data_IF_313471039259
#
_entry.id   IF_313471039259
#
_cell.length_a   1.000
_cell.length_b   1.000
_cell.length_c   1.000
_cell.angle_alpha   90.00
_cell.angle_beta   90.00
_cell.angle_gamma   90.00
#
_symmetry.space_group_name_H-M   'P 1'
#
loop_
_entity.id
_entity.type
_entity.pdbx_description
1 polymer ?
#
# COMPACT_ATOMS: atom_id res chain seq x y z
N UNK A 1 -21.86 -16.17 -75.85
CA UNK A 1 -20.33 -15.29 -75.77
C UNK A 1 -19.93 -15.08 -74.49
N UNK A 2 -18.29 -15.14 -74.03
CA UNK A 2 -17.94 -15.14 -73.09
C UNK A 2 -17.77 -13.62 -72.58
N UNK A 3 -18.30 -13.28 -72.01
CA UNK A 3 -18.06 -12.02 -71.32
C UNK A 3 -16.38 -11.94 -70.43
N UNK A 4 -15.35 -10.36 -70.96
CA UNK A 4 -14.06 -10.70 -70.69
C UNK A 4 -13.89 -10.62 -68.85
N UNK A 5 -12.61 -10.98 -68.91
CA UNK A 5 -12.54 -10.85 -67.20
C UNK A 5 -12.31 -9.37 -66.59
N UNK A 6 -12.82 -9.37 -66.01
CA UNK A 6 -13.35 -8.19 -64.63
C UNK A 6 -11.82 -8.00 -64.52
N UNK A 7 -10.90 -7.01 -64.52
CA UNK A 7 -9.76 -6.50 -63.21
C UNK A 7 -9.95 -6.78 -62.11
N UNK A 8 -9.46 -7.58 -61.42
CA UNK A 8 -9.52 -7.84 -59.93
C UNK A 8 -10.20 -6.45 -59.34
N UNK A 9 -10.26 -6.46 -58.21
CA UNK A 9 -11.21 -5.39 -57.29
C UNK A 9 -10.09 -4.33 -56.91
N UNK A 10 -10.37 -3.31 -56.66
CA UNK A 10 -9.59 -2.19 -56.74
C UNK A 10 -9.14 -2.50 -55.05
N UNK A 11 -9.76 -2.96 -54.23
CA UNK A 11 -9.78 -3.65 -52.66
C UNK A 11 -8.54 -4.68 -53.52
N UNK A 12 -8.20 -5.31 -54.47
CA UNK A 12 -7.03 -6.59 -54.20
C UNK A 12 -6.15 -5.96 -55.04
N UNK A 13 -5.76 -5.02 -56.31
CA UNK A 13 -4.86 -3.99 -56.29
C UNK A 13 -4.62 -3.14 -55.03
N UNK A 14 -5.53 -2.39 -54.23
CA UNK A 14 -4.68 -1.82 -53.12
C UNK A 14 -3.71 -2.67 -52.35
N UNK A 15 -4.42 -4.04 -51.78
CA UNK A 15 -4.06 -5.03 -50.71
C UNK A 15 -2.43 -5.47 -51.39
N UNK A 16 -2.24 -5.40 -52.77
CA UNK A 16 -0.95 -6.17 -53.02
C UNK A 16 0.15 -5.19 -53.04
N UNK A 17 -0.44 -3.77 -53.82
CA UNK A 17 0.09 -2.63 -53.48
C UNK A 17 0.97 -2.32 -52.04
N UNK A 18 -0.14 -2.85 -51.00
CA UNK A 18 0.35 -1.91 -49.49
C UNK A 18 1.00 -3.18 -48.91
N UNK A 19 1.02 -4.33 -49.09
CA UNK A 19 1.31 -5.66 -48.53
C UNK A 19 3.22 -6.08 -48.24
N UNK A 20 3.72 -5.13 -49.33
CA UNK A 20 4.94 -4.89 -48.94
C UNK A 20 5.70 -4.18 -47.97
N UNK A 21 4.74 -2.93 -48.09
CA UNK A 21 4.73 -1.73 -47.12
C UNK A 21 4.19 -2.33 -45.61
N UNK A 22 3.27 -2.94 -45.70
CA UNK A 22 2.44 -3.24 -44.15
C UNK A 22 3.79 -4.28 -43.31
N UNK A 23 4.31 -5.25 -44.60
CA UNK A 23 5.68 -5.86 -43.70
C UNK A 23 6.51 -5.21 -43.27
N UNK A 24 6.75 -4.30 -44.21
CA UNK A 24 8.40 -3.39 -43.84
C UNK A 24 8.28 -2.55 -42.23
N UNK A 25 6.46 -2.33 -42.30
CA UNK A 25 6.79 -1.30 -40.99
C UNK A 25 6.05 -1.93 -40.25
N UNK A 26 5.33 -3.20 -40.59
CA UNK A 26 4.85 -3.89 -39.11
C UNK A 26 6.33 -4.52 -38.36
N UNK A 27 7.38 -4.73 -39.01
CA UNK A 27 8.62 -4.77 -38.17
C UNK A 27 9.13 -4.19 -37.20
N UNK A 28 8.94 -2.94 -37.90
CA UNK A 28 9.70 -1.89 -37.27
C UNK A 28 8.50 -1.15 -36.14
N UNK A 29 7.40 -1.28 -36.35
CA UNK A 29 6.08 -1.23 -35.08
C UNK A 29 6.76 -2.36 -34.12
N UNK A 30 6.54 -3.68 -34.47
CA UNK A 30 7.10 -4.34 -33.34
C UNK A 30 8.29 -4.32 -32.54
N UNK A 31 9.15 -3.86 -33.28
CA UNK A 31 10.55 -3.31 -32.74
C UNK A 31 10.01 -1.93 -31.91
N UNK A 32 9.30 -1.18 -32.16
CA UNK A 32 9.17 -0.02 -30.87
C UNK A 32 8.14 -0.46 -29.85
N UNK A 33 7.79 -1.09 -30.15
CA UNK A 33 6.32 -1.31 -29.02
C UNK A 33 7.34 -2.70 -27.91
N UNK A 34 8.44 -3.41 -28.66
CA UNK A 34 9.32 -4.11 -27.57
C UNK A 34 10.16 -3.48 -26.95
N UNK A 35 10.71 -2.34 -27.37
CA UNK A 35 11.54 -1.72 -26.91
C UNK A 35 10.75 -0.64 -25.83
N UNK A 36 9.63 0.10 -26.34
CA UNK A 36 8.58 0.79 -25.23
C UNK A 36 8.15 -0.42 -24.28
N UNK A 37 7.77 -1.44 -24.52
CA UNK A 37 7.54 -2.62 -23.02
C UNK A 37 9.01 -3.11 -22.39
N UNK A 38 9.83 -2.73 -22.86
CA UNK A 38 11.35 -3.22 -22.04
C UNK A 38 11.52 -2.28 -21.35
N UNK A 39 11.52 -0.57 -21.54
CA UNK A 39 11.97 0.56 -20.92
C UNK A 39 10.47 0.63 -20.25
N UNK A 40 9.23 0.09 -19.84
CA UNK A 40 8.55 -0.06 -18.90
C UNK A 40 8.72 -0.89 -17.84
N UNK A 41 9.20 -2.36 -18.55
CA UNK A 41 9.38 -3.79 -17.27
C UNK A 41 10.52 -2.99 -16.85
N UNK A 42 11.76 -2.46 -17.00
CA UNK A 42 12.59 -1.97 -16.45
C UNK A 42 12.32 -1.36 -15.23
N UNK A 43 11.71 0.08 -15.73
CA UNK A 43 11.27 1.31 -14.99
C UNK A 43 10.18 0.67 -13.36
N UNK A 44 9.17 -0.33 -13.83
CA UNK A 44 8.91 -1.37 -12.83
C UNK A 44 9.76 -1.74 -11.87
N UNK A 45 10.35 -2.90 -12.75
CA UNK A 45 12.22 -3.56 -12.13
C UNK A 45 12.43 -2.67 -10.87
N UNK A 46 12.88 -0.99 -11.71
CA UNK A 46 14.05 -0.90 -10.56
C UNK A 46 13.20 -0.02 -9.71
N UNK A 47 12.07 0.50 -9.58
CA UNK A 47 10.95 1.22 -8.77
C UNK A 47 10.83 -0.02 -7.74
N UNK A 48 10.93 -1.31 -7.84
CA UNK A 48 10.03 -2.67 -6.97
C UNK A 48 11.85 -2.67 -5.85
N UNK A 49 13.05 -2.84 -6.80
CA UNK A 49 14.04 -3.02 -6.68
C UNK A 49 14.65 -2.19 -4.98
N UNK A 50 14.14 -0.44 -5.85
CA UNK A 50 14.26 0.74 -4.86
C UNK A 50 13.53 0.28 -3.21
N UNK A 51 12.31 0.17 -3.63
CA UNK A 51 11.17 -0.51 -2.74
C UNK A 51 12.14 -1.32 -1.75
N UNK A 52 12.54 -2.25 -2.32
CA UNK A 52 12.81 -3.33 -1.44
C UNK A 52 14.32 -3.24 -0.82
N UNK A 53 14.78 -2.07 -1.62
CA UNK A 53 16.57 -2.08 -0.95
C UNK A 53 15.88 -1.08 0.03
N UNK A 54 15.66 -0.18 0.22
CA UNK A 54 15.11 1.04 1.16
C UNK A 54 14.14 0.26 2.48
N UNK A 55 13.24 -0.67 2.74
CA UNK A 55 13.19 -2.00 3.42
C UNK A 55 13.88 -2.60 4.03
N UNK A 56 15.16 -3.03 3.38
CA UNK A 56 16.38 -3.85 3.67
C UNK A 56 17.20 -3.21 4.65
N UNK A 57 17.83 -1.40 4.40
CA UNK A 57 18.59 -0.63 4.54
C UNK A 57 18.13 0.00 6.12
N UNK A 58 16.43 0.15 6.10
CA UNK A 58 16.11 0.49 7.28
C UNK A 58 16.22 -0.16 8.86
N UNK A 59 16.71 -1.54 8.39
CA UNK A 59 16.64 -2.46 9.05
C UNK A 59 18.66 -2.27 9.99
N UNK A 60 19.50 -1.75 9.65
CA UNK A 60 20.55 -2.37 9.85
C UNK A 60 22.01 -1.04 10.66
N UNK A 61 21.08 0.03 10.62
CA UNK A 61 21.47 0.94 10.95
C UNK A 61 20.63 1.86 12.59
N UNK A 62 21.42 1.41 13.42
CA UNK A 62 20.89 1.80 14.93
C UNK A 62 19.85 2.71 15.08
N UNK A 63 19.46 2.37 16.13
CA UNK A 63 17.69 2.58 16.57
C UNK A 63 17.13 1.73 17.39
N UNK A 64 17.54 1.66 18.55
CA UNK A 64 16.96 0.89 20.03
C UNK A 64 16.28 -0.10 19.73
N UNK A 65 15.96 -1.24 20.97
CA UNK A 65 15.10 -2.17 20.82
C UNK A 65 13.74 -2.03 20.66
N UNK A 66 13.27 -1.89 19.42
CA UNK A 66 11.87 -2.09 19.02
C UNK A 66 11.59 -2.57 19.73
N UNK A 67 10.65 -1.76 21.16
CA UNK A 67 10.18 -3.01 22.79
C UNK A 67 9.06 -3.27 22.08
N UNK A 68 9.06 -4.97 21.95
CA UNK A 68 8.27 -5.47 21.37
C UNK A 68 6.62 -4.95 22.10
N UNK A 69 5.38 -4.58 21.42
CA UNK A 69 4.55 -3.99 22.23
C UNK A 69 3.76 -5.49 22.91
N UNK A 70 4.67 -5.15 24.43
CA UNK A 70 3.75 -6.33 25.49
C UNK A 70 2.56 -5.29 25.31
N UNK A 71 1.37 -6.45 25.70
CA UNK A 71 0.17 -6.30 26.42
C UNK A 71 0.44 -5.19 27.15
N UNK A 72 -0.29 -3.91 27.44
CA UNK A 72 -0.10 -2.69 28.42
C UNK A 72 -1.16 -3.12 29.63
N UNK A 73 -0.21 -3.69 30.49
CA UNK A 73 -0.65 -4.24 31.98
C UNK A 73 -0.89 -3.32 32.53
N UNK A 74 -0.49 -2.22 32.34
CA UNK A 74 -0.70 -0.97 33.21
C UNK A 74 -1.16 0.45 32.36
N UNK A 75 -1.68 1.63 32.87
CA UNK A 75 -1.95 2.50 32.62
C UNK A 75 -2.38 3.83 33.51
N UNK A 76 -2.37 4.53 33.23
CA UNK A 76 -2.45 5.98 34.08
C UNK A 76 -2.43 6.84 33.66
N UNK A 77 -3.75 8.01 34.57
CA UNK A 77 -4.72 9.05 33.92
C UNK A 77 -3.43 10.22 33.59
N UNK A 78 -2.24 10.54 33.73
CA UNK A 78 -1.16 11.45 33.90
C UNK A 78 -1.18 11.99 32.37
N UNK A 79 -1.18 13.17 32.66
CA UNK A 79 -1.02 14.49 31.25
C UNK A 79 -0.63 13.50 30.22
N UNK A 80 0.38 13.08 30.36
CA UNK A 80 1.46 12.01 28.92
C UNK A 80 0.24 10.91 28.35
N UNK A 81 -0.26 10.70 28.74
CA UNK A 81 -1.56 9.51 28.50
C UNK A 81 -2.44 10.29 27.57
N UNK A 82 -2.28 9.89 26.20
CA UNK A 82 -2.85 10.37 25.12
C UNK A 82 -4.02 9.49 24.31
N UNK A 83 -4.47 7.66 25.25
CA UNK A 83 -5.61 6.99 24.70
C UNK A 83 -6.07 6.71 25.72
N UNK A 84 -7.40 6.35 26.40
CA UNK A 84 -7.15 5.28 27.20
C UNK A 84 -7.72 4.11 26.34
N UNK A 85 -7.00 2.72 27.20
CA UNK A 85 -7.18 1.44 26.53
C UNK A 85 -7.85 0.62 26.92
N UNK A 86 -8.68 -0.29 26.47
CA UNK A 86 -9.55 -1.22 26.24
C UNK A 86 -9.75 -1.76 27.78
N UNK A 87 -8.66 -2.04 28.18
CA UNK A 87 -8.86 -2.91 29.95
C UNK A 87 -9.70 -1.65 30.92
N UNK A 88 -8.70 -0.33 30.39
CA UNK A 88 -9.57 0.47 31.60
C UNK A 88 -11.04 1.12 31.18
N UNK A 89 -11.11 1.35 29.81
CA UNK A 89 -13.01 1.36 29.68
C UNK A 89 -13.84 -0.27 30.35
N UNK A 90 -12.98 -1.51 29.73
CA UNK A 90 -14.02 -2.34 30.82
C UNK A 90 -13.69 -2.35 31.98
N UNK A 91 -12.68 -1.74 33.11
CA UNK A 91 -13.17 -2.07 34.01
C UNK A 91 -13.45 -0.45 34.62
N UNK A 92 -13.46 0.30 33.81
CA UNK A 92 -14.18 1.59 34.64
C UNK A 92 -15.67 1.96 34.41
N UNK A 93 -16.79 0.70 34.36
CA UNK A 93 -17.90 0.62 33.07
C UNK A 93 -18.08 1.45 32.11
N UNK A 94 -17.28 1.39 31.06
CA UNK A 94 -17.47 2.07 29.73
C UNK A 94 -16.98 3.70 29.95
N UNK A 95 -16.17 3.99 30.86
CA UNK A 95 -15.59 5.07 30.76
C UNK A 95 -14.15 5.39 29.47
N UNK A 96 -14.68 6.11 28.70
CA UNK A 96 -13.88 5.71 27.34
C UNK A 96 -12.76 7.01 27.18
N UNK A 97 -13.23 8.17 28.00
CA UNK A 97 -12.18 9.37 27.51
C UNK A 97 -11.39 9.45 28.86
N UNK A 98 -10.24 10.00 28.72
CA UNK A 98 -9.09 10.34 29.96
C UNK A 98 -10.00 11.46 30.58
N UNK A 99 -10.99 12.33 30.13
CA UNK A 99 -11.33 13.06 31.12
C UNK A 99 -12.49 12.59 32.03
N UNK A 100 -13.23 11.81 31.44
CA UNK A 100 -14.13 10.94 32.45
C UNK A 100 -13.58 10.20 33.70
N UNK A 101 -12.40 9.61 33.11
CA UNK A 101 -11.83 8.73 34.38
C UNK A 101 -11.09 9.53 35.28
N UNK A 102 -10.44 11.06 34.90
CA UNK A 102 -9.83 11.83 35.69
C UNK A 102 -10.94 11.98 36.52
N UNK A 103 -12.08 12.74 36.24
CA UNK A 103 -13.65 13.28 37.05
C UNK A 103 -13.73 12.45 38.43
N UNK A 104 -13.46 11.00 37.20
CA UNK A 104 -14.00 10.04 38.58
C UNK A 104 -13.06 9.31 39.82
N UNK A 105 -12.05 9.43 39.28
CA UNK A 105 -10.64 8.72 40.13
C UNK A 105 -9.74 9.51 40.07
N UNK A 106 -9.66 10.65 39.84
CA UNK A 106 -8.28 11.73 39.80
C UNK A 106 -7.74 11.90 39.02
N UNK A 107 -6.74 12.68 38.77
CA UNK A 107 -4.95 12.40 38.74
C UNK A 107 -4.47 11.75 38.87
N UNK A 108 -3.45 11.29 37.85
CA UNK A 108 -2.70 10.28 38.16
C UNK A 108 -3.50 8.68 38.58
N UNK A 109 -4.35 8.43 38.50
CA UNK A 109 -5.05 7.19 38.79
C UNK A 109 -4.64 6.08 38.03
N UNK A 110 -3.89 4.97 38.78
CA UNK A 110 -3.12 3.90 37.79
C UNK A 110 -4.63 2.59 37.73
N UNK A 111 -4.55 2.05 36.72
CA UNK A 111 -5.22 1.45 36.36
C UNK A 111 -4.15 -0.39 35.81
N UNK A 112 -4.56 -1.22 36.97
CA UNK A 112 -3.91 -2.51 36.41
C UNK A 112 -4.79 -3.26 36.23
N UNK A 113 -3.97 -4.48 34.89
CA UNK A 113 -4.99 -5.39 34.41
C UNK A 113 -5.63 -6.24 35.56
N UNK A 114 -6.51 -6.83 36.06
CA UNK A 114 -6.82 -7.84 37.14
C UNK A 114 -6.65 -6.94 38.70
N UNK A 115 -6.47 -6.01 38.80
CA UNK A 115 -6.50 -5.44 39.98
C UNK A 115 -7.61 -4.89 40.29
N UNK A 116 -8.49 -4.50 41.55
CA UNK A 116 -9.57 -3.68 41.84
C UNK A 116 -9.14 -2.48 41.61
N UNK A 117 -10.40 -1.80 41.13
CA UNK A 117 -10.40 -0.03 40.21
C UNK A 117 -9.59 0.59 41.92
N UNK A 118 -8.81 1.83 41.31
CA UNK A 118 -8.63 3.08 41.96
C UNK A 118 -9.51 3.48 42.54
N UNK A 119 -9.44 3.68 44.17
CA UNK A 119 -10.42 4.18 44.72
C UNK A 119 -10.47 5.52 43.76
N UNK A 120 -12.43 5.98 43.87
CA UNK A 120 -13.30 7.22 43.41
C UNK A 120 -12.79 8.28 43.75
N UNK A 121 -12.51 9.68 43.43
CA UNK A 121 -12.12 10.70 44.42
C UNK A 121 -14.08 10.93 44.26
#
# INVERSE_FOLDING_TARGET
MARPAGNGSIDDILRRAMGPVLRRASASIAKAIAEMAAERLDSELQSGVGRARGRRSARAAGGRPARRRGEMTRWVADRRARRVPKFVIEMTNGLDTKKKIVARFGADAAFEKGKPLPKAK
#
